data_IF_034216230837
#
_entry.id   IF_034216230837
#
_cell.length_a   1.000
_cell.length_b   1.000
_cell.length_c   1.000
_cell.angle_alpha   90.00
_cell.angle_beta   90.00
_cell.angle_gamma   90.00
#
_symmetry.space_group_name_H-M   'P 1'
#
loop_
_entity.id
_entity.type
_entity.pdbx_description
1 polymer ?
#
# COMPACT_ATOMS: atom_id res chain seq x y z
N UNK A 1 -20.08 -3.80 9.92
CA UNK A 1 -21.26 -4.63 9.95
C UNK A 1 -21.17 -5.17 8.26
N UNK A 2 -22.39 -6.03 8.39
CA UNK A 2 -22.33 -6.92 6.76
C UNK A 2 -23.67 -7.12 6.74
N UNK A 3 -24.21 -7.07 5.40
CA UNK A 3 -25.35 -6.40 4.86
C UNK A 3 -25.19 -8.03 4.27
N UNK A 4 -26.40 -8.59 4.04
CA UNK A 4 -26.11 -9.72 2.81
C UNK A 4 -27.72 -9.13 1.96
N UNK A 5 -27.57 -9.41 0.59
CA UNK A 5 -29.03 -9.39 -0.16
C UNK A 5 -29.43 -10.66 -1.25
N UNK A 6 -30.58 -10.88 -1.20
CA UNK A 6 -30.54 -12.08 -2.44
C UNK A 6 -31.33 -11.56 -3.68
N UNK A 7 -31.33 -12.37 -4.96
CA UNK A 7 -32.20 -11.66 -5.88
C UNK A 7 -33.07 -12.08 -6.14
N UNK A 8 -33.79 -12.15 -6.90
CA UNK A 8 -35.19 -12.64 -7.46
C UNK A 8 -34.50 -14.23 -8.17
N UNK A 9 -35.42 -15.17 -7.83
CA UNK A 9 -34.79 -17.01 -8.32
C UNK A 9 -34.55 -16.42 -10.04
N UNK A 10 -33.61 -16.95 -10.65
CA UNK A 10 -33.22 -17.08 -12.23
C UNK A 10 -33.54 -17.70 -12.23
N UNK A 11 -33.67 -17.69 -13.87
CA UNK A 11 -34.59 -18.98 -14.73
C UNK A 11 -34.14 -20.22 -14.38
N UNK A 12 -33.16 -20.61 -13.65
CA UNK A 12 -32.86 -21.98 -13.63
C UNK A 12 -33.01 -22.18 -11.95
N UNK A 13 -33.89 -21.24 -11.34
CA UNK A 13 -34.13 -21.90 -9.80
C UNK A 13 -33.10 -21.45 -8.79
N UNK A 14 -32.18 -20.81 -9.64
CA UNK A 14 -30.60 -20.24 -8.91
C UNK A 14 -30.95 -19.12 -7.85
N UNK A 15 -30.17 -18.72 -7.28
CA UNK A 15 -30.15 -17.44 -6.60
C UNK A 15 -28.59 -16.34 -6.56
N UNK A 16 -28.74 -15.14 -7.09
CA UNK A 16 -27.15 -14.61 -6.69
C UNK A 16 -27.18 -14.13 -5.10
N UNK A 17 -26.40 -13.97 -4.62
CA UNK A 17 -26.39 -13.63 -3.21
C UNK A 17 -25.08 -12.44 -3.44
N UNK A 18 -25.37 -11.70 -2.90
CA UNK A 18 -24.53 -10.13 -2.60
C UNK A 18 -24.50 -10.30 -0.68
N UNK A 19 -22.72 -10.03 -0.52
CA UNK A 19 -22.26 -9.77 0.91
C UNK A 19 -21.41 -8.79 0.64
N UNK A 20 -22.35 -7.74 1.56
CA UNK A 20 -21.27 -6.32 1.90
C UNK A 20 -20.54 -6.00 2.92
N UNK A 21 -19.68 -5.55 3.42
CA UNK A 21 -18.78 -5.34 4.22
C UNK A 21 -18.87 -4.05 4.98
N UNK A 22 -18.96 -3.16 5.76
CA UNK A 22 -19.53 -2.01 6.03
C UNK A 22 -18.52 -1.63 7.51
N UNK A 23 -17.68 -0.57 7.10
CA UNK A 23 -16.70 0.12 8.20
C UNK A 23 -15.47 -0.80 8.60
N UNK A 24 -14.67 -1.39 7.26
CA UNK A 24 -13.88 -2.62 7.59
C UNK A 24 -12.29 -1.24 7.41
N UNK A 25 -12.65 -0.49 9.06
CA UNK A 25 -11.46 0.29 9.17
C UNK A 25 -9.91 -0.21 9.43
N UNK A 26 -9.73 -1.54 8.47
CA UNK A 26 -8.75 -2.39 8.18
C UNK A 26 -9.16 -3.35 7.36
N UNK A 27 -9.02 -3.71 6.36
CA UNK A 27 -8.89 -4.94 5.62
C UNK A 27 -7.86 -5.67 5.50
N UNK A 28 -7.89 -6.41 6.92
CA UNK A 28 -6.66 -8.03 6.47
C UNK A 28 -7.98 -8.23 5.47
N UNK A 29 -6.80 -9.46 4.93
CA UNK A 29 -7.57 -10.60 3.58
C UNK A 29 -8.92 -10.91 4.17
N UNK A 30 -9.88 -10.45 3.55
CA UNK A 30 -11.26 -10.98 3.85
C UNK A 30 -11.13 -12.39 3.39
N UNK A 31 -10.95 -13.27 3.64
CA UNK A 31 -11.11 -14.73 3.73
C UNK A 31 -12.43 -15.22 2.34
N UNK A 32 -11.59 -15.88 1.35
CA UNK A 32 -11.86 -15.79 0.06
C UNK A 32 -13.65 -16.75 0.07
N UNK A 33 -14.72 -16.40 0.49
CA UNK A 33 -15.91 -17.13 0.40
C UNK A 33 -15.33 -18.26 -0.34
N UNK A 34 -15.51 -19.33 0.27
CA UNK A 34 -16.08 -20.77 -0.86
C UNK A 34 -16.95 -20.99 -1.10
N UNK A 35 -17.12 -21.78 -2.10
CA UNK A 35 -18.48 -22.64 -2.11
C UNK A 35 -18.99 -23.69 -2.39
N UNK A 36 -19.93 -24.12 -1.78
CA UNK A 36 -20.37 -25.42 -1.55
C UNK A 36 -21.19 -25.89 -2.74
N UNK A 37 -21.32 -26.59 -3.58
CA UNK A 37 -22.44 -27.16 -4.19
C UNK A 37 -23.13 -28.78 -3.53
N UNK A 38 -23.97 -28.64 -3.05
CA UNK A 38 -24.31 -29.73 -2.12
C UNK A 38 -25.63 -30.58 -3.52
N UNK A 39 -25.42 -29.90 -4.60
CA UNK A 39 -26.71 -30.26 -5.99
C UNK A 39 -26.10 -30.34 -6.86
N UNK A 40 -26.16 -32.14 -6.83
CA UNK A 40 -25.31 -32.61 -8.13
C UNK A 40 -25.76 -31.99 -9.96
N UNK A 41 -24.72 -31.12 -10.67
CA UNK A 41 -25.17 -30.68 -11.73
C UNK A 41 -25.58 -29.04 -11.14
N UNK A 42 -25.72 -28.64 -9.59
CA UNK A 42 -25.35 -27.26 -9.71
C UNK A 42 -23.67 -26.36 -9.97
N UNK A 43 -23.85 -24.75 -10.66
CA UNK A 43 -22.59 -24.40 -10.63
C UNK A 43 -22.95 -23.10 -9.37
N UNK A 44 -21.50 -23.32 -8.61
CA UNK A 44 -21.69 -22.25 -7.72
C UNK A 44 -20.26 -20.77 -8.07
N UNK A 45 -20.82 -20.10 -8.74
CA UNK A 45 -19.85 -19.44 -9.16
C UNK A 45 -19.15 -18.22 -7.97
N UNK A 46 -18.24 -17.44 -7.30
CA UNK A 46 -17.98 -16.75 -6.25
C UNK A 46 -17.17 -16.01 -6.91
N UNK A 47 -17.83 -14.58 -7.14
CA UNK A 47 -16.70 -13.06 -7.69
C UNK A 47 -17.07 -12.20 -7.14
N UNK A 48 -15.56 -11.66 -6.75
CA UNK A 48 -15.41 -9.81 -6.07
C UNK A 48 -15.93 -8.74 -7.06
N UNK A 49 -17.52 -8.13 -6.77
CA UNK A 49 -17.51 -7.58 -7.14
C UNK A 49 -17.00 -5.96 -7.26
N UNK A 50 -16.76 -5.48 -5.94
CA UNK A 50 -15.39 -4.75 -6.10
C UNK A 50 -14.88 -4.73 -4.89
N UNK A 51 -13.58 -4.59 -4.43
CA UNK A 51 -12.37 -4.02 -3.77
C UNK A 51 -12.57 -2.62 -3.16
N UNK A 52 -12.72 -2.55 -1.58
CA UNK A 52 -12.82 -1.33 -0.88
C UNK A 52 -11.39 -1.32 -0.20
N UNK A 53 -10.50 -0.36 -0.13
CA UNK A 53 -9.24 -0.49 0.69
C UNK A 53 -9.61 1.14 1.29
N UNK A 54 -8.84 1.28 2.47
CA UNK A 54 -9.13 2.42 3.34
C UNK A 54 -7.94 3.28 2.80
N UNK A 55 -8.63 4.69 2.49
CA UNK A 55 -7.33 5.63 2.45
C UNK A 55 -5.96 5.46 3.28
N UNK A 56 -4.49 5.32 2.38
CA UNK A 56 -3.43 5.35 3.65
C UNK A 56 -3.31 6.77 4.18
N UNK A 57 -3.27 7.10 5.52
CA UNK A 57 -3.21 8.29 6.26
C UNK A 57 -2.06 8.31 7.65
N UNK A 58 -1.56 9.45 7.88
CA UNK A 58 -0.84 9.67 9.09
C UNK A 58 0.85 10.01 8.11
N UNK A 59 1.98 9.83 9.11
CA UNK A 59 3.27 9.97 8.76
C UNK A 59 4.32 8.89 9.22
N UNK A 60 5.29 9.03 7.95
CA UNK A 60 6.50 7.84 8.32
C UNK A 60 7.57 8.94 9.27
N UNK A 61 7.94 7.74 9.60
CA UNK A 61 9.34 8.29 10.84
C UNK A 61 10.93 7.12 9.90
N UNK A 62 11.53 8.47 10.35
CA UNK A 62 12.82 7.91 8.93
C UNK A 62 13.64 7.51 10.46
N UNK A 63 14.70 7.07 10.08
CA UNK A 63 16.16 7.38 10.54
C UNK A 63 17.48 6.95 9.56
N UNK A 64 18.30 7.69 9.72
CA UNK A 64 19.85 7.44 9.14
C UNK A 64 21.07 7.62 9.64
N UNK A 65 21.92 6.36 9.23
CA UNK A 65 22.44 6.44 10.51
C UNK A 65 22.41 6.14 11.63
N UNK A 66 21.10 5.62 12.23
CA UNK A 66 21.28 4.95 13.34
C UNK A 66 20.31 6.52 14.13
N UNK A 67 20.46 7.36 13.47
CA UNK A 67 19.47 8.34 13.89
C UNK A 67 18.56 9.02 13.45
N UNK A 68 17.30 9.41 14.38
CA UNK A 68 16.03 9.71 13.91
C UNK A 68 15.84 10.50 13.89
N UNK A 69 14.98 11.23 12.33
CA UNK A 69 14.54 12.44 12.05
C UNK A 69 14.04 12.79 12.86
N UNK A 70 14.25 14.63 12.99
CA UNK A 70 13.25 15.25 14.11
C UNK A 70 11.45 15.43 13.60
N UNK A 71 11.70 15.60 12.07
CA UNK A 71 10.58 15.74 11.39
C UNK A 71 9.81 14.89 10.97
N UNK A 72 8.32 14.74 11.17
CA UNK A 72 7.08 13.38 10.34
C UNK A 72 7.40 13.47 8.83
N UNK A 73 6.87 12.63 7.99
CA UNK A 73 6.94 12.49 6.81
C UNK A 73 5.83 12.53 6.61
N UNK A 74 4.49 13.25 6.15
CA UNK A 74 3.51 12.73 5.44
C UNK A 74 3.11 11.77 4.28
N UNK A 75 2.38 10.25 4.24
CA UNK A 75 2.59 9.64 3.74
C UNK A 75 2.24 9.90 2.30
N UNK A 76 1.57 10.82 1.79
CA UNK A 76 1.08 11.64 0.70
C UNK A 76 2.04 12.68 0.16
N UNK A 77 2.80 12.88 0.73
CA UNK A 77 4.01 13.92 0.66
C UNK A 77 4.67 14.09 -1.09
N UNK A 78 4.63 15.02 -1.42
CA UNK A 78 5.06 14.86 -3.12
C UNK A 78 7.26 14.35 -2.88
N UNK A 79 7.51 14.33 -4.25
CA UNK A 79 8.85 14.06 -3.94
C UNK A 79 10.20 14.97 -3.82
N UNK A 80 9.68 16.45 -4.27
CA UNK A 80 10.06 17.57 -3.77
C UNK A 80 9.94 17.84 -2.24
N UNK A 81 8.72 17.43 -1.94
CA UNK A 81 8.63 17.70 -0.33
C UNK A 81 9.95 16.60 0.40
N UNK A 82 9.92 15.50 0.12
CA UNK A 82 10.44 14.44 0.57
C UNK A 82 11.98 14.76 0.36
N UNK A 83 12.38 15.14 -0.64
CA UNK A 83 13.91 15.47 -0.91
C UNK A 83 14.21 16.84 0.13
N UNK A 84 13.43 17.57 0.23
CA UNK A 84 13.55 18.44 0.84
C UNK A 84 14.12 18.11 2.36
N UNK A 85 13.07 17.17 2.97
CA UNK A 85 13.28 16.74 4.22
C UNK A 85 14.42 15.87 4.73
N UNK A 86 14.49 15.39 3.46
CA UNK A 86 15.88 14.28 3.47
C UNK A 86 17.12 15.57 3.80
N UNK A 87 16.86 16.74 3.25
CA UNK A 87 18.39 17.36 2.73
C UNK A 87 18.27 18.18 4.11
N UNK A 88 16.86 18.51 4.91
CA UNK A 88 17.27 19.10 5.98
C UNK A 88 17.61 18.52 7.21
N UNK A 89 18.21 17.16 7.38
CA UNK A 89 18.90 16.56 7.92
C UNK A 89 19.89 16.42 8.12
N UNK A 90 21.22 16.70 9.05
CA UNK A 90 22.30 17.17 9.48
C UNK A 90 22.85 15.57 8.97
N UNK A 91 23.63 15.55 7.84
CA UNK A 91 24.34 14.64 7.37
C UNK A 91 24.26 13.90 5.97
N UNK A 92 23.12 14.33 5.38
CA UNK A 92 22.52 14.32 3.71
C UNK A 92 22.89 15.32 3.31
N UNK A 93 23.95 15.39 2.19
CA UNK A 93 23.71 16.46 1.35
C UNK A 93 22.85 16.73 0.00
N UNK A 94 22.66 15.96 -0.69
CA UNK A 94 22.00 15.79 -2.03
C UNK A 94 21.80 14.05 -2.31
N UNK A 95 20.27 14.30 -2.27
CA UNK A 95 19.88 12.74 -2.77
C UNK A 95 18.51 13.38 -3.68
N UNK A 96 18.11 12.64 -4.04
CA UNK A 96 17.09 12.33 -5.93
C UNK A 96 16.42 11.71 -5.08
N UNK A 97 14.68 12.14 -5.26
CA UNK A 97 13.44 11.26 -4.53
C UNK A 97 12.82 11.54 -6.04
N UNK A 98 12.57 10.37 -6.29
CA UNK A 98 11.03 9.78 -7.18
C UNK A 98 10.13 9.26 -6.43
N UNK A 99 8.78 9.60 -6.61
CA UNK A 99 7.80 8.84 -6.03
C UNK A 99 6.74 8.40 -7.35
N UNK A 100 6.28 7.25 -6.93
CA UNK A 100 5.60 6.29 -7.67
C UNK A 100 3.84 7.21 -7.82
N UNK A 101 2.97 6.58 -8.73
CA UNK A 101 1.55 6.65 -8.43
C UNK A 101 1.09 6.23 -7.42
N UNK A 102 0.31 7.12 -6.85
CA UNK A 102 -0.59 6.30 -5.54
C UNK A 102 -1.24 4.89 -5.96
N UNK A 103 -1.69 4.06 -5.37
CA UNK A 103 -1.82 2.57 -5.26
C UNK A 103 -3.68 3.10 -5.24
N UNK A 104 -4.67 2.58 -5.59
CA UNK A 104 -5.74 2.28 -4.97
C UNK A 104 -5.93 2.95 -3.79
N UNK A 105 -5.49 2.76 -3.22
CA UNK A 105 -5.18 2.95 -1.40
C UNK A 105 -4.78 4.03 -0.88
N UNK A 106 -4.03 5.19 -1.56
CA UNK A 106 -3.05 5.85 -1.38
C UNK A 106 -1.49 5.63 -1.23
N UNK A 107 -1.03 4.71 -1.24
CA UNK A 107 0.02 4.31 -0.69
C UNK A 107 1.37 4.99 -1.82
N UNK A 108 1.85 5.02 -1.69
CA UNK A 108 2.69 5.83 -2.77
C UNK A 108 4.45 5.05 -2.73
N UNK A 109 5.61 4.08 -3.65
CA UNK A 109 6.80 4.18 -3.36
C UNK A 109 7.54 4.96 -3.34
N UNK A 110 8.42 5.42 -2.49
CA UNK A 110 9.35 6.11 -2.58
C UNK A 110 10.77 5.97 -2.82
N UNK A 111 11.26 6.39 -4.14
CA UNK A 111 13.03 5.76 -4.09
C UNK A 111 13.96 7.07 -3.98
N UNK A 112 15.05 7.13 -3.44
CA UNK A 112 15.80 7.60 -2.96
C UNK A 112 17.18 7.28 -2.88
N UNK A 113 17.55 8.27 -4.13
CA UNK A 113 19.20 8.18 -4.59
C UNK A 113 20.27 8.82 -4.09
N UNK A 114 20.95 8.48 -3.32
CA UNK A 114 22.39 9.07 -2.89
C UNK A 114 22.96 9.95 -4.20
N UNK A 115 23.42 10.91 -3.96
CA UNK A 115 23.66 11.61 -5.77
C UNK A 115 25.59 11.68 -5.39
N UNK A 116 25.87 11.49 -3.87
CA UNK A 116 27.36 11.96 -3.23
C UNK A 116 27.66 10.52 -2.56
N UNK A 117 29.02 10.17 -2.71
CA UNK A 117 29.25 9.26 -1.53
C UNK A 117 29.81 9.53 -0.79
N UNK A 118 29.78 11.00 -0.43
CA UNK A 118 30.40 11.83 0.64
C UNK A 118 29.62 11.00 2.34
N UNK A 119 28.58 10.99 2.01
CA UNK A 119 27.23 10.29 2.54
C UNK A 119 27.47 8.89 3.12
N UNK A 120 28.45 7.85 2.39
CA UNK A 120 28.46 6.94 2.63
C UNK A 120 29.83 6.41 3.36
N UNK A 121 29.94 7.03 4.31
CA UNK A 121 31.02 6.65 4.77
C UNK A 121 32.76 6.14 4.52
N UNK A 122 33.49 5.49 4.98
CA UNK A 122 34.48 5.09 4.27
C UNK A 122 34.56 4.30 3.08
N UNK A 123 34.99 4.70 2.22
CA UNK A 123 35.02 4.15 0.57
C UNK A 123 36.22 3.56 0.88
N UNK A 124 36.47 2.78 0.42
CA UNK A 124 37.66 1.82 0.24
C UNK A 124 38.57 2.55 -1.18
N UNK A 125 39.66 3.03 -1.14
CA UNK A 125 40.34 3.55 -2.32
C UNK A 125 40.09 1.98 -3.53
N UNK A 126 39.73 3.06 -4.37
CA UNK A 126 39.71 1.90 -5.46
C UNK A 126 41.67 1.83 -6.13
N UNK A 127 42.28 1.22 -5.88
CA UNK A 127 43.34 1.03 -6.41
C UNK A 127 43.61 -0.08 -8.12
N UNK A 128 43.67 0.47 -8.59
CA UNK A 128 43.89 0.26 -10.30
C UNK A 128 44.67 -1.06 -9.65
N UNK A 129 44.45 -2.02 -10.38
CA UNK A 129 45.04 -3.57 -10.48
C UNK A 129 45.86 -3.73 -11.77
#
# INVERSE_FOLDING_TARGET
>A
SITVSRSRATANGGYDWAVSFHNVNSPGTIAVLGSFADVPGGIVTVATTAERTTALAGYLGLAFRGVDFDDFFPVDATAEEFEAILESHNGMRDVRVTRSDPTSNGASEYRVTFQSLFDAGGVPLITDV
#
